data_IF_376729753468
#
_entry.id   IF_376729753468
#
_cell.length_a   1.000
_cell.length_b   1.000
_cell.length_c   1.000
_cell.angle_alpha   90.00
_cell.angle_beta   90.00
_cell.angle_gamma   90.00
#
_symmetry.space_group_name_H-M   'P 1'
#
loop_
_entity.id
_entity.type
_entity.pdbx_description
1 polymer ?
#
# COMPACT_ATOMS: atom_id res chain seq x y z
N UNK A 1 0.17 7.33 18.11
CA UNK A 1 -0.45 6.71 18.42
C UNK A 1 -1.39 6.75 19.32
N UNK A 2 -2.61 7.63 19.44
CA UNK A 2 -4.18 7.20 20.04
C UNK A 2 -5.26 7.07 19.24
N UNK A 3 -6.27 7.03 19.86
CA UNK A 3 -7.61 6.56 19.80
C UNK A 3 -7.66 5.25 18.82
N UNK A 4 -7.48 4.53 19.33
CA UNK A 4 -7.25 2.91 18.39
C UNK A 4 -9.01 2.70 18.74
N UNK A 5 -8.95 2.31 17.31
CA UNK A 5 -10.41 1.73 16.87
C UNK A 5 -9.69 0.18 16.63
N UNK A 6 -10.33 -0.89 17.32
CA UNK A 6 -9.94 -2.28 17.11
C UNK A 6 -11.47 -3.11 16.23
N UNK A 7 -11.30 -3.66 15.23
CA UNK A 7 -12.25 -4.80 14.18
C UNK A 7 -12.10 -5.91 15.01
N UNK A 8 -12.71 -6.67 15.86
CA UNK A 8 -13.00 -8.00 15.89
C UNK A 8 -14.16 -9.18 15.30
N UNK A 9 -15.09 -8.17 14.69
CA UNK A 9 -16.02 -9.01 14.28
C UNK A 9 -16.73 -7.82 13.05
N UNK A 10 -17.85 -8.45 12.29
CA UNK A 10 -18.28 -8.03 10.87
C UNK A 10 -18.93 -6.46 11.99
N UNK A 11 -19.89 -6.93 12.76
CA UNK A 11 -20.59 -5.44 12.96
C UNK A 11 -19.58 -4.63 13.76
N UNK A 12 -18.35 -4.34 14.01
CA UNK A 12 -17.09 -3.52 13.92
C UNK A 12 -17.00 -2.90 13.00
N UNK A 13 -16.86 -3.93 11.91
CA UNK A 13 -16.47 -2.65 10.04
C UNK A 13 -17.65 -2.36 9.82
N UNK A 14 -18.87 -2.72 9.76
CA UNK A 14 -20.31 -1.95 9.78
C UNK A 14 -20.32 -0.61 10.29
N UNK A 15 -19.76 -0.48 11.12
CA UNK A 15 -20.11 0.69 12.42
C UNK A 15 -18.86 1.71 12.16
N UNK A 16 -17.47 0.95 11.70
CA UNK A 16 -16.82 2.20 11.18
C UNK A 16 -16.78 2.53 10.05
N UNK A 17 -17.27 1.43 8.64
CA UNK A 17 -17.11 2.10 7.27
C UNK A 17 -17.46 3.61 7.11
N UNK A 18 -19.08 3.76 7.74
CA UNK A 18 -19.43 5.27 7.50
C UNK A 18 -18.25 6.36 8.12
N UNK A 19 -17.58 6.02 8.86
CA UNK A 19 -16.53 7.16 10.07
C UNK A 19 -15.14 7.05 8.84
N UNK A 20 -14.48 5.82 8.59
CA UNK A 20 -13.48 5.62 7.91
C UNK A 20 -13.05 6.09 6.29
N UNK A 21 -14.10 5.58 5.83
CA UNK A 21 -14.86 6.40 4.09
C UNK A 21 -15.57 7.05 4.60
N UNK A 22 -15.50 8.33 3.10
CA UNK A 22 -16.05 9.90 2.89
C UNK A 22 -16.65 9.77 2.27
N UNK A 23 -16.33 9.33 1.04
CA UNK A 23 -17.29 9.44 -0.54
C UNK A 23 -18.26 8.22 -0.34
N UNK A 24 -19.32 8.64 -0.50
CA UNK A 24 -20.51 7.34 -1.13
C UNK A 24 -19.57 6.22 -2.42
N UNK A 25 -19.30 7.29 -3.06
CA UNK A 25 -18.42 5.70 -4.18
C UNK A 25 -17.39 4.84 -3.69
N UNK A 26 -17.03 4.90 -2.69
CA UNK A 26 -16.20 3.78 -2.04
C UNK A 26 -17.59 3.00 -0.82
N UNK A 27 -18.06 3.74 -0.39
CA UNK A 27 -19.05 3.28 0.46
C UNK A 27 -19.84 2.06 -0.64
N UNK A 28 -20.49 2.67 -1.19
CA UNK A 28 -21.59 1.82 -2.31
C UNK A 28 -20.96 0.90 -2.64
N UNK A 29 -19.63 0.72 -3.23
CA UNK A 29 -18.64 -0.45 -3.77
C UNK A 29 -18.80 -1.00 -2.82
N UNK A 30 -18.08 -0.81 -1.06
CA UNK A 30 -17.92 -1.68 0.02
C UNK A 30 -19.24 -2.65 0.26
N UNK A 31 -20.61 -1.72 0.32
CA UNK A 31 -21.87 -2.41 0.47
C UNK A 31 -22.35 -3.75 -0.25
N UNK A 32 -21.73 -3.35 -1.59
CA UNK A 32 -22.25 -4.47 -2.42
C UNK A 32 -21.43 -5.66 -3.00
N UNK A 33 -22.45 -6.58 -2.01
CA UNK A 33 -21.57 -8.09 -2.26
C UNK A 33 -20.94 -8.67 -3.91
N UNK A 34 -19.89 -9.33 -3.74
CA UNK A 34 -18.85 -9.21 -4.94
C UNK A 34 -18.70 -8.60 -5.45
N UNK A 35 -18.48 -7.31 -5.26
CA UNK A 35 -17.59 -6.16 -5.34
C UNK A 35 -16.14 -6.61 -4.66
N UNK A 36 -14.98 -6.08 -5.15
CA UNK A 36 -13.84 -6.46 -4.89
C UNK A 36 -13.49 -5.54 -3.34
N UNK A 37 -13.88 -4.30 -3.63
CA UNK A 37 -14.43 -3.50 -2.33
C UNK A 37 -14.72 -4.14 -1.44
N UNK A 38 -15.48 -4.75 -1.56
CA UNK A 38 -16.71 -5.55 -0.04
C UNK A 38 -15.81 -6.45 0.11
N UNK A 39 -15.12 -7.75 -0.43
CA UNK A 39 -14.40 -8.85 -0.25
C UNK A 39 -12.96 -8.21 0.62
N UNK A 40 -12.43 -7.01 0.11
CA UNK A 40 -11.39 -6.27 0.89
C UNK A 40 -11.49 -5.44 2.04
N UNK A 41 -12.99 -5.31 2.08
CA UNK A 41 -13.27 -4.53 3.70
C UNK A 41 -13.68 -5.83 4.73
N UNK A 42 -14.22 -6.83 4.20
CA UNK A 42 -14.81 -8.13 4.94
C UNK A 42 -13.53 -8.73 5.33
N UNK A 43 -12.19 -9.13 4.97
CA UNK A 43 -11.24 -9.82 5.41
C UNK A 43 -10.20 -9.00 6.21
N UNK A 44 -10.78 -7.74 6.60
CA UNK A 44 -10.33 -7.12 8.07
C UNK A 44 -10.89 -8.27 8.82
N UNK A 45 -11.74 -8.84 9.06
CA UNK A 45 -12.30 -9.56 10.46
C UNK A 45 -11.58 -11.00 10.56
N UNK A 46 -10.80 -11.00 9.55
CA UNK A 46 -9.90 -12.12 9.68
C UNK A 46 -8.57 -12.52 10.41
N UNK A 47 -7.79 -11.37 10.45
CA UNK A 47 -6.61 -10.35 11.45
C UNK A 47 -6.92 -9.58 11.97
N UNK A 48 -6.16 -9.50 13.27
CA UNK A 48 -6.51 -8.17 14.04
C UNK A 48 -5.90 -6.77 13.32
N UNK A 49 -7.40 -6.01 12.60
CA UNK A 49 -7.28 -4.47 12.42
C UNK A 49 -7.14 -3.59 13.36
N UNK A 50 -6.34 -2.50 13.60
CA UNK A 50 -5.98 -1.98 14.11
C UNK A 50 -6.46 -0.29 13.68
N UNK A 51 -7.26 0.44 13.46
CA UNK A 51 -7.18 1.92 13.24
C UNK A 51 -6.64 2.66 14.53
N UNK A 52 -5.88 3.87 13.61
CA UNK A 52 -5.64 4.71 15.09
C UNK A 52 -5.23 6.20 14.24
N UNK A 53 -4.82 7.35 15.35
CA UNK A 53 -4.92 8.59 15.05
C UNK A 53 -3.20 8.68 15.09
N UNK A 54 -2.78 9.77 14.39
CA UNK A 54 -1.38 10.00 14.72
C UNK A 54 -1.43 11.11 15.96
N UNK A 55 -0.42 10.92 16.66
CA UNK A 55 0.18 11.76 17.59
C UNK A 55 0.87 12.82 17.20
N UNK A 56 2.19 12.20 16.43
CA UNK A 56 3.18 13.35 15.26
C UNK A 56 3.17 12.95 13.65
N UNK A 57 1.69 13.30 13.50
CA UNK A 57 1.40 12.87 11.88
C UNK A 57 3.29 13.32 10.81
N UNK A 58 3.79 14.33 11.00
CA UNK A 58 5.11 14.01 10.40
C UNK A 58 6.25 13.43 10.36
N UNK A 59 5.88 12.50 11.81
CA UNK A 59 7.15 11.72 11.83
C UNK A 59 6.39 9.87 11.29
N UNK A 60 5.02 9.97 11.85
CA UNK A 60 4.25 8.51 11.84
C UNK A 60 3.64 8.21 10.73
N UNK A 61 3.46 9.28 9.50
CA UNK A 61 2.86 9.08 8.57
C UNK A 61 4.24 8.11 7.17
N UNK A 62 5.46 8.18 7.57
CA UNK A 62 6.56 7.56 6.99
C UNK A 62 6.85 5.88 7.97
N UNK A 63 5.97 5.68 9.13
CA UNK A 63 6.18 4.82 9.75
C UNK A 63 5.56 3.43 9.07
N UNK A 64 5.51 3.20 8.51
CA UNK A 64 4.60 1.60 7.77
C UNK A 64 4.04 0.97 8.86
N UNK A 65 2.71 1.36 9.34
CA UNK A 65 2.71 0.70 10.21
C UNK A 65 1.51 -0.52 10.20
N UNK A 66 1.13 -0.28 8.94
CA UNK A 66 0.67 -1.73 8.26
C UNK A 66 1.10 -3.07 8.04
N UNK A 67 1.92 -3.04 8.03
CA UNK A 67 2.82 -3.94 8.85
C UNK A 67 3.32 -4.29 10.13
N UNK A 68 2.34 -3.66 10.76
CA UNK A 68 2.77 -3.67 11.96
C UNK A 68 1.14 -3.93 12.29
N UNK A 69 0.16 -4.28 11.78
CA UNK A 69 -1.50 -4.46 11.78
C UNK A 69 -1.72 -3.02 12.00
N UNK A 70 -1.90 -2.14 12.08
CA UNK A 70 -2.34 -1.05 12.28
C UNK A 70 -2.43 -0.16 11.05
N UNK A 71 -3.60 -0.04 11.13
CA UNK A 71 -3.72 1.24 9.96
C UNK A 71 -4.24 2.89 10.35
N UNK A 72 -2.81 3.74 9.62
CA UNK A 72 -2.95 4.86 10.05
C UNK A 72 -4.01 5.91 9.64
N UNK A 73 -4.81 6.39 10.31
CA UNK A 73 -6.34 7.63 9.70
C UNK A 73 -5.77 8.94 9.77
N UNK A 74 -4.88 8.78 8.07
CA UNK A 74 -4.41 10.44 8.07
C UNK A 74 -5.75 11.50 7.18
N UNK A 75 -5.42 12.65 7.55
CA UNK A 75 -6.33 13.64 6.92
C UNK A 75 -5.91 14.11 5.57
N UNK A 76 -6.37 14.21 4.50
CA UNK A 76 -5.99 14.53 3.30
C UNK A 76 -7.24 15.43 2.75
N UNK A 77 -7.37 16.79 2.07
CA UNK A 77 -7.81 18.00 1.72
C UNK A 77 -8.82 17.31 0.81
N UNK A 78 -8.58 16.02 -0.24
CA UNK A 78 -8.90 15.56 -1.21
C UNK A 78 -10.38 14.23 -0.28
N UNK A 79 -11.15 14.05 -0.24
CA UNK A 79 -12.21 13.03 0.22
C UNK A 79 -11.44 11.53 -0.51
N UNK A 80 -11.81 11.44 -1.54
CA UNK A 80 -11.31 10.77 -2.95
C UNK A 80 -9.55 9.86 -2.47
N UNK A 81 -8.61 10.80 -2.12
CA UNK A 81 -7.29 10.12 -1.94
C UNK A 81 -7.36 9.98 -0.37
N UNK A 82 -7.84 10.74 0.49
CA UNK A 82 -8.15 9.88 1.37
C UNK A 82 -8.74 8.26 1.19
N UNK A 83 -9.75 7.89 0.71
CA UNK A 83 -10.58 6.64 0.84
C UNK A 83 -9.70 5.68 0.08
N UNK A 84 -9.06 6.30 -1.08
CA UNK A 84 -7.97 5.51 -1.72
C UNK A 84 -6.27 5.24 -0.62
N UNK A 85 -6.19 5.96 0.15
CA UNK A 85 -4.94 5.40 1.08
C UNK A 85 -5.89 4.60 2.08
N UNK A 86 -6.92 4.98 2.42
CA UNK A 86 -7.83 3.62 3.59
C UNK A 86 -7.12 2.38 2.77
N UNK A 87 -7.91 2.14 1.61
CA UNK A 87 -7.82 1.05 0.46
C UNK A 87 -6.65 0.93 0.53
N UNK A 88 -5.69 1.30 0.12
CA UNK A 88 -4.05 1.56 0.01
C UNK A 88 -3.18 0.44 1.57
N UNK A 89 -3.83 0.63 2.84
CA UNK A 89 -3.41 0.55 4.02
C UNK A 89 -4.00 -0.97 3.89
N UNK A 90 -5.30 -0.98 3.87
CA UNK A 90 -6.22 -2.28 3.79
C UNK A 90 -5.59 -3.54 3.03
N UNK A 91 -4.98 -3.08 1.72
CA UNK A 91 -4.25 -3.98 0.66
C UNK A 91 -2.94 -4.53 1.16
N UNK A 92 -2.28 -3.72 2.41
CA UNK A 92 -0.76 -4.26 2.82
C UNK A 92 -1.48 -4.90 3.85
N UNK A 93 -2.90 -4.81 4.64
CA UNK A 93 -2.99 -5.54 5.67
C UNK A 93 -3.17 -6.77 5.51
N UNK A 94 -4.05 -7.07 4.37
CA UNK A 94 -4.49 -8.39 3.72
C UNK A 94 -3.35 -8.59 3.05
N UNK A 95 -2.32 -8.43 2.27
CA UNK A 95 -1.47 -8.92 1.26
C UNK A 95 0.19 -8.97 2.64
N UNK A 96 0.34 -9.01 2.99
CA UNK A 96 1.23 -8.86 4.17
C UNK A 96 1.57 -10.53 5.06
N UNK A 97 2.16 -11.09 4.37
CA UNK A 97 2.44 -12.41 5.14
C UNK A 97 3.99 -12.29 5.64
N UNK A 98 3.69 -13.34 7.49
CA UNK A 98 4.78 -12.58 8.16
C UNK A 98 5.35 -14.01 8.69
N UNK A 99 7.11 -13.97 8.29
CA UNK A 99 7.79 -15.29 8.25
C UNK A 99 9.12 -14.77 8.94
N UNK A 100 9.33 -14.84 10.40
CA UNK A 100 10.41 -14.31 10.93
C UNK A 100 11.59 -15.41 10.67
N UNK A 101 11.43 -16.61 10.06
CA UNK A 101 12.48 -17.68 9.95
C UNK A 101 13.06 -16.99 8.23
N UNK A 102 13.18 -16.41 7.62
CA UNK A 102 13.66 -15.57 6.54
C UNK A 102 15.41 -15.19 6.79
N UNK A 103 15.86 -15.11 5.63
CA UNK A 103 16.79 -14.15 5.33
C UNK A 103 16.52 -12.35 5.41
N UNK A 104 17.12 -11.64 6.12
CA UNK A 104 17.18 -10.13 5.65
C UNK A 104 16.81 -9.89 4.07
N UNK A 105 17.13 -11.19 3.23
CA UNK A 105 17.52 -10.60 1.92
C UNK A 105 15.76 -11.27 1.12
N UNK A 106 15.50 -11.64 1.53
CA UNK A 106 14.42 -12.40 1.50
C UNK A 106 13.19 -11.67 2.19
N UNK A 107 13.33 -10.99 2.90
CA UNK A 107 12.58 -10.14 3.93
C UNK A 107 12.28 -8.99 3.41
N UNK A 108 13.76 -8.33 2.53
CA UNK A 108 13.63 -6.93 1.81
C UNK A 108 12.50 -7.13 0.85
N UNK A 109 13.14 -8.36 0.05
CA UNK A 109 12.35 -8.63 -1.40
C UNK A 109 10.85 -8.73 -1.09
N UNK A 110 10.61 -9.27 0.24
CA UNK A 110 9.03 -9.12 0.60
C UNK A 110 8.32 -7.77 0.29
N UNK A 111 8.96 -7.24 1.27
CA UNK A 111 8.34 -5.88 1.27
C UNK A 111 8.25 -5.05 0.46
N UNK A 112 9.43 -4.98 -0.58
CA UNK A 112 9.09 -4.10 -2.05
C UNK A 112 8.62 -4.54 -2.72
N UNK A 113 7.88 -6.09 -2.68
CA UNK A 113 7.37 -6.55 -3.72
C UNK A 113 5.72 -6.33 -3.08
N UNK A 114 5.19 -6.58 -1.63
CA UNK A 114 4.19 -5.54 -1.17
C UNK A 114 3.69 -4.29 -1.27
N UNK A 115 4.51 -3.89 -1.61
CA UNK A 115 4.36 -2.25 -1.17
C UNK A 115 4.19 -2.29 -2.87
N UNK A 116 4.71 -2.89 -3.94
CA UNK A 116 4.52 -2.83 -5.13
C UNK A 116 3.48 -3.24 -5.94
N UNK A 117 2.70 -4.33 -5.29
CA UNK A 117 1.36 -5.26 -5.67
C UNK A 117 0.23 -3.73 -4.89
N UNK A 118 0.54 -3.40 -3.84
CA UNK A 118 -0.72 -2.89 -2.76
C UNK A 118 -0.84 -2.17 -3.99
N UNK A 119 0.65 -0.77 -4.07
CA UNK A 119 0.17 0.22 -4.79
C UNK A 119 -0.38 0.31 -6.23
N UNK A 120 0.03 -0.91 -7.20
CA UNK A 120 -0.44 -0.99 -8.39
C UNK A 120 -1.78 -1.54 -8.18
N UNK A 121 -2.18 -1.95 -7.69
CA UNK A 121 -3.69 -2.16 -6.95
C UNK A 121 -4.64 -0.87 -6.56
N UNK A 122 -4.30 -0.28 -5.53
CA UNK A 122 -4.82 0.47 -4.86
C UNK A 122 -4.68 2.34 -5.94
N UNK A 123 -3.48 2.04 -6.49
CA UNK A 123 -3.31 3.36 -6.94
C UNK A 123 -3.35 3.34 -8.61
N UNK A 124 -3.36 2.03 -9.20
CA UNK A 124 -3.63 2.01 -10.87
C UNK A 124 -4.89 1.02 -11.49
N UNK A 125 -5.03 -0.07 -10.57
CA UNK A 125 -5.83 -0.89 -11.27
C UNK A 125 -7.34 -0.52 -10.65
N UNK A 126 -7.48 0.48 -9.74
CA UNK A 126 -8.82 1.12 -8.93
C UNK A 126 -9.33 1.47 -9.54
N UNK A 127 -8.47 2.43 -10.71
CA UNK A 127 -9.39 3.40 -11.83
C UNK A 127 -10.35 2.55 -12.82
N UNK A 128 -9.83 1.40 -13.21
CA UNK A 128 -10.20 0.27 -14.43
C UNK A 128 -11.60 -0.29 -13.64
N UNK A 129 -11.66 -0.34 -11.81
CA UNK A 129 -12.49 -0.44 -11.06
C UNK A 129 -13.82 0.54 -10.97
N UNK A 130 -13.00 1.66 -10.98
CA UNK A 130 -13.82 2.59 -11.38
C UNK A 130 -13.43 4.39 -11.29
N UNK A 131 -14.22 4.27 -12.97
CA UNK A 131 -13.46 4.92 -14.06
C UNK A 131 -13.85 6.10 -13.94
N UNK A 132 -14.76 6.37 -13.22
CA UNK A 132 -15.13 7.75 -12.88
C UNK A 132 -14.41 8.24 -11.55
N UNK A 133 -13.52 7.36 -10.89
CA UNK A 133 -12.48 7.97 -9.85
C UNK A 133 -11.39 8.71 -10.32
N UNK A 134 -10.71 8.89 -11.35
CA UNK A 134 -9.46 9.43 -11.97
C UNK A 134 -9.95 11.13 -12.18
N UNK A 135 -11.39 11.78 -12.53
CA UNK A 135 -11.77 12.99 -12.28
C UNK A 135 -11.82 13.29 -10.62
N UNK A 136 -11.89 12.59 -10.11
CA UNK A 136 -11.82 13.34 -8.84
C UNK A 136 -10.47 13.12 -7.42
N UNK A 137 -9.71 12.99 -7.85
CA UNK A 137 -8.56 12.47 -7.54
C UNK A 137 -7.25 13.78 -7.59
N UNK A 138 -6.68 13.50 -8.85
CA UNK A 138 -5.38 14.37 -8.96
C UNK A 138 -6.09 15.33 -10.22
N UNK A 139 -5.35 16.63 -10.05
CA UNK A 139 -6.05 17.89 -10.97
C UNK A 139 -4.49 17.64 -12.02
N UNK A 140 -3.65 16.76 -11.87
CA UNK A 140 -2.79 17.02 -12.63
C UNK A 140 -2.26 15.40 -13.33
N UNK A 141 -1.29 14.97 -14.46
CA UNK A 141 -1.46 14.18 -14.92
C UNK A 141 -0.72 13.39 -13.94
N UNK A 142 -1.13 11.61 -13.82
CA UNK A 142 -0.24 10.43 -13.34
C UNK A 142 -0.32 9.23 -13.95
N UNK A 143 1.00 8.34 -13.48
CA UNK A 143 1.16 7.35 -14.64
C UNK A 143 0.78 6.65 -15.12
N UNK A 144 -0.66 6.29 -14.47
CA UNK A 144 -1.49 5.25 -14.67
C UNK A 144 -2.45 5.33 -15.93
N UNK A 145 -2.18 7.22 -16.23
CA UNK A 145 -3.66 7.98 -17.78
C UNK A 145 -2.79 7.67 -18.97
N UNK A 146 -1.74 6.43 -19.04
CA UNK A 146 -0.86 6.13 -19.82
C UNK A 146 -1.81 4.91 -20.73
N UNK A 147 -2.17 4.21 -19.32
CA UNK A 147 -3.50 2.83 -19.56
C UNK A 147 -4.51 3.16 -19.45
N UNK A 148 -5.46 4.47 -19.66
CA UNK A 148 -6.87 5.05 -19.32
C UNK A 148 -7.25 6.29 -20.21
N UNK A 149 -8.25 6.16 -20.89
CA UNK A 149 -8.87 7.29 -21.88
C UNK A 149 -8.57 8.56 -21.45
N UNK A 150 -7.70 9.20 -22.32
CA UNK A 150 -7.95 10.71 -21.81
C UNK A 150 -6.05 11.33 -21.97
N UNK A 151 -5.05 10.55 -22.68
CA UNK A 151 -3.75 11.00 -22.57
C UNK A 151 -3.03 10.63 -23.76
N UNK A 152 -2.45 11.09 -24.48
CA UNK A 152 -1.77 11.42 -25.49
C UNK A 152 -1.24 10.48 -26.72
N UNK A 153 -2.31 10.24 -27.62
CA UNK A 153 -2.43 9.31 -29.09
C UNK A 153 -0.88 8.44 -29.03
N UNK A 154 0.13 9.08 -28.70
CA UNK A 154 1.64 8.37 -28.81
C UNK A 154 1.64 7.26 -28.28
N UNK A 155 0.80 7.23 -26.87
CA UNK A 155 0.50 5.67 -25.72
C UNK A 155 -0.29 4.99 -26.69
N UNK A 156 -1.84 4.96 -27.12
CA UNK A 156 -2.42 4.56 -27.66
C UNK A 156 -1.75 3.08 -28.55
N UNK A 157 -1.03 2.98 -29.58
CA UNK A 157 -0.96 2.14 -30.16
C UNK A 157 0.49 0.91 -28.91
N UNK A 158 0.89 1.57 -27.97
CA UNK A 158 1.95 0.81 -27.17
C UNK A 158 0.92 0.19 -25.92
N UNK A 159 -0.23 0.73 -25.38
CA UNK A 159 -0.63 0.00 -24.39
C UNK A 159 -2.15 -0.41 -24.99
N UNK A 160 -2.64 -0.52 -26.42
CA UNK A 160 -3.90 -1.12 -27.06
C UNK A 160 -4.82 -1.98 -25.77
N UNK A 161 -3.59 -2.77 -25.67
CA UNK A 161 -4.66 -3.99 -24.45
C UNK A 161 -5.41 -3.66 -23.59
N UNK A 162 -4.56 -2.58 -22.33
CA UNK A 162 -4.53 -1.67 -21.32
C UNK A 162 -6.10 -1.04 -21.65
N UNK A 163 -5.65 -0.04 -22.86
CA UNK A 163 -6.55 1.04 -23.07
C UNK A 163 -8.25 0.12 -23.19
N UNK A 164 -7.98 -0.83 -24.42
CA UNK A 164 -9.34 -1.24 -24.46
C UNK A 164 -9.71 -2.12 -23.06
N UNK A 165 -9.33 -2.55 -22.06
CA UNK A 165 -9.76 -3.32 -21.34
C UNK A 165 -10.48 -2.27 -20.24
N UNK A 166 -10.03 -0.79 -20.08
CA UNK A 166 -10.49 0.79 -19.75
C UNK A 166 -11.59 0.82 -19.94
N UNK A 167 -11.93 0.89 -21.59
CA UNK A 167 -13.11 1.34 -21.97
C UNK A 167 -13.99 -0.18 -21.72
N UNK A 168 -13.60 -1.15 -21.86
CA UNK A 168 -14.71 -2.14 -21.69
C UNK A 168 -15.15 -1.96 -20.06
N UNK A 169 -14.46 -1.54 -19.32
CA UNK A 169 -14.92 -1.25 -17.55
C UNK A 169 -15.05 -0.32 -17.73
N UNK A 170 -15.30 1.29 -18.18
CA UNK A 170 -15.93 2.34 -18.14
C UNK A 170 -17.45 2.51 -19.32
N UNK A 171 -17.77 0.88 -19.80
CA UNK A 171 -19.02 0.90 -20.35
C UNK A 171 -19.90 -0.21 -19.65
N UNK A 172 -19.08 -0.65 -18.44
CA UNK A 172 -20.12 -1.60 -17.65
C UNK A 172 -19.99 -2.74 -17.89
N UNK A 173 -18.68 -3.20 -18.73
CA UNK A 173 -18.57 -4.51 -19.56
C UNK A 173 -16.99 -5.21 -18.38
N UNK A 174 -17.18 -6.57 -17.67
CA UNK A 174 -16.62 -7.56 -17.02
C UNK A 174 -15.42 -7.59 -17.51
N UNK A 175 -14.18 -7.06 -16.66
CA UNK A 175 -12.86 -7.03 -16.34
C UNK A 175 -12.06 -8.55 -16.30
N UNK A 176 -11.14 -8.83 -16.44
CA UNK A 176 -10.08 -9.81 -16.25
C UNK A 176 -9.30 -9.08 -15.27
N UNK A 177 -9.67 -9.10 -13.75
CA UNK A 177 -8.64 -8.71 -12.87
C UNK A 177 -7.38 -9.09 -12.76
N UNK A 178 -6.76 -10.50 -12.76
CA UNK A 178 -5.12 -11.14 -13.27
C UNK A 178 -4.84 -10.38 -14.76
N UNK A 179 -5.18 -10.52 -15.38
CA UNK A 179 -5.13 -9.79 -16.73
C UNK A 179 -4.54 -8.32 -16.41
N UNK A 180 -5.23 -7.79 -16.65
CA UNK A 180 -5.20 -6.15 -16.39
C UNK A 180 -3.96 -5.95 -14.74
N UNK A 181 -3.79 -7.20 -13.94
CA UNK A 181 -3.22 -6.32 -12.39
C UNK A 181 -2.13 -6.90 -13.27
N UNK A 182 -1.27 -7.80 -13.56
CA UNK A 182 -0.20 -8.39 -14.48
C UNK A 182 0.76 -7.65 -15.46
N UNK A 183 -0.81 -6.90 -16.56
CA UNK A 183 -0.14 -6.09 -17.30
C UNK A 183 0.27 -4.51 -16.74
N UNK A 184 -0.33 -3.91 -15.63
CA UNK A 184 0.32 -2.96 -15.15
C UNK A 184 1.31 -3.34 -14.29
N UNK A 185 1.39 -4.26 -13.58
CA UNK A 185 2.43 -4.46 -13.20
C UNK A 185 3.83 -4.88 -13.93
N UNK A 186 3.58 -5.12 -15.02
CA UNK A 186 4.97 -5.77 -16.26
C UNK A 186 5.17 -3.77 -16.32
N UNK A 187 4.06 -2.95 -16.47
CA UNK A 187 4.77 -1.82 -17.01
C UNK A 187 5.58 -0.98 -15.85
N UNK A 188 4.54 -1.07 -13.88
CA UNK A 188 5.40 -0.45 -13.33
C UNK A 188 6.95 -0.62 -12.62
N UNK A 189 7.14 -2.19 -12.88
CA UNK A 189 8.41 -3.01 -12.68
C UNK A 189 9.23 -1.88 -13.50
N UNK A 190 8.80 -1.83 -15.15
CA UNK A 190 9.66 -1.20 -15.63
C UNK A 190 10.10 0.66 -15.55
N UNK A 191 9.09 0.96 -15.09
CA UNK A 191 8.95 2.53 -14.96
C UNK A 191 9.78 2.79 -13.39
N UNK A 192 9.92 1.60 -12.72
CA UNK A 192 10.84 1.60 -11.74
C UNK A 192 11.53 1.26 -11.47
N UNK A 193 12.23 0.23 -12.31
CA UNK A 193 13.95 0.11 -12.80
C UNK A 193 14.69 0.48 -13.65
N UNK A 194 13.83 1.18 -15.21
CA UNK A 194 14.58 1.67 -15.78
C UNK A 194 13.64 2.65 -16.10
N UNK A 195 13.33 4.07 -15.68
CA UNK A 195 12.34 5.24 -15.85
C UNK A 195 13.26 5.65 -17.01
N UNK A 196 12.19 6.04 -18.06
CA UNK A 196 12.51 7.37 -18.76
C UNK A 196 13.30 8.66 -18.34
N UNK A 197 14.59 9.20 -18.36
CA UNK A 197 14.51 10.20 -17.94
C UNK A 197 13.64 11.51 -17.93
N UNK A 198 13.45 11.61 -19.13
CA UNK A 198 12.26 12.58 -19.91
C UNK A 198 10.36 12.71 -19.20
N UNK A 199 10.81 11.16 -18.34
CA UNK A 199 9.22 10.91 -17.89
C UNK A 199 9.19 11.16 -16.42
N UNK A 200 8.34 12.67 -15.87
CA UNK A 200 9.00 12.61 -14.62
C UNK A 200 7.75 11.59 -14.04
N UNK A 201 6.58 11.09 -14.30
CA UNK A 201 6.18 9.87 -13.71
C UNK A 201 6.70 8.80 -13.47
N UNK A 202 7.54 8.11 -14.34
CA UNK A 202 8.23 7.61 -14.16
C UNK A 202 9.61 7.24 -13.45
N UNK A 203 10.08 8.31 -13.17
CA UNK A 203 11.31 8.88 -12.17
C UNK A 203 10.93 8.97 -11.33
N UNK A 204 9.47 9.54 -10.83
CA UNK A 204 9.00 9.74 -9.62
C UNK A 204 8.72 7.86 -8.91
N UNK A 205 7.96 7.39 -9.85
CA UNK A 205 8.41 5.65 -9.37
C UNK A 205 9.19 5.15 -9.20
N UNK A 206 10.43 5.40 -10.04
CA UNK A 206 11.71 5.19 -8.96
C UNK A 206 12.14 5.66 -7.98
N UNK A 207 11.87 6.87 -7.57
CA UNK A 207 12.60 7.39 -6.15
C UNK A 207 11.16 6.92 -5.38
N UNK A 208 10.29 6.41 -5.11
CA UNK A 208 8.99 5.49 -4.83
C UNK A 208 10.20 4.39 -4.48
N UNK A 209 10.76 3.28 -5.80
CA UNK A 209 11.26 2.23 -5.16
C UNK A 209 12.60 2.39 -4.30
N UNK A 210 13.38 3.49 -4.64
CA UNK A 210 14.22 3.98 -3.56
C UNK A 210 14.06 4.08 -1.94
N UNK A 211 12.85 4.54 -1.55
CA UNK A 211 11.92 4.69 -0.27
C UNK A 211 11.82 3.27 -0.03
N UNK A 212 11.48 2.41 -0.59
CA UNK A 212 10.88 0.77 -0.46
C UNK A 212 11.89 0.43 -0.04
N UNK A 213 13.41 0.71 -0.54
CA UNK A 213 14.74 0.02 -0.28
C UNK A 213 15.20 0.65 0.91
N UNK A 214 15.39 2.03 1.07
CA UNK A 214 15.52 2.78 2.31
C UNK A 214 14.76 2.47 3.44
N UNK A 215 13.40 2.15 3.34
CA UNK A 215 12.49 1.86 4.36
C UNK A 215 13.18 0.43 5.11
N UNK A 216 13.50 -0.56 3.87
CA UNK A 216 14.29 -1.98 4.57
C UNK A 216 15.43 -2.16 5.33
N UNK A 217 16.12 -1.43 4.55
CA UNK A 217 17.62 -1.16 5.05
C UNK A 217 17.72 -0.50 6.74
N UNK A 218 16.65 0.54 6.87
CA UNK A 218 16.14 1.52 8.36
C UNK A 218 15.95 0.04 9.48
N UNK A 219 15.05 -1.08 9.22
CA UNK A 219 14.61 -1.94 9.84
C UNK A 219 15.26 -3.07 10.08
N UNK A 220 16.56 -3.53 9.40
CA UNK A 220 17.71 -4.18 9.19
C UNK A 220 17.83 -5.26 10.63
N UNK A 221 17.30 -4.01 12.10
CA UNK A 221 18.25 -4.58 12.77
C UNK A 221 16.50 -5.26 14.19
N UNK A 222 15.49 -4.39 13.32
CA UNK A 222 14.45 -4.87 14.32
C UNK A 222 13.27 -5.65 13.41
N UNK A 223 13.46 -6.01 12.55
CA UNK A 223 12.77 -6.79 11.59
C UNK A 223 11.84 -7.74 11.66
N UNK A 224 12.62 -8.72 12.44
CA UNK A 224 12.40 -10.00 13.02
C UNK A 224 11.44 -10.17 14.20
N UNK A 225 11.68 -8.72 15.10
CA UNK A 225 11.15 -8.77 16.39
C UNK A 225 9.44 -8.61 15.76
N UNK A 226 9.23 -7.36 15.03
CA UNK A 226 7.70 -7.49 14.06
C UNK A 226 7.52 -8.56 13.63
N UNK A 227 7.95 -9.15 12.67
CA UNK A 227 7.66 -10.45 12.07
C UNK A 227 7.67 -11.54 12.94
N UNK A 228 7.88 -11.88 13.83
CA UNK A 228 7.80 -12.90 15.27
C UNK A 228 6.34 -12.11 15.76
N UNK A 229 5.94 -11.15 16.27
CA UNK A 229 5.53 -10.46 17.13
C UNK A 229 3.96 -10.62 16.39
N UNK A 230 4.15 -10.57 15.15
CA UNK A 230 3.22 -9.95 13.98
C UNK A 230 2.12 -11.79 13.76
N UNK A 231 3.57 -12.79 13.56
CA UNK A 231 3.63 -14.11 13.21
C UNK A 231 2.19 -14.70 14.36
N UNK A 232 2.77 -14.37 15.40
CA UNK A 232 2.18 -15.16 17.03
C UNK A 232 1.32 -14.26 17.11
N UNK A 233 0.68 -12.76 16.97
CA UNK A 233 -0.40 -12.27 17.07
C UNK A 233 -1.88 -12.77 16.18
N UNK A 234 -1.11 -12.61 15.42
CA UNK A 234 -2.19 -13.27 14.05
C UNK A 234 -2.21 -14.79 14.22
N UNK A 235 -1.93 -15.98 14.89
CA UNK A 235 -2.30 -17.47 15.29
C UNK A 235 -2.70 -17.51 16.65
N UNK A 236 -2.50 -16.54 17.42
CA UNK A 236 -3.38 -16.36 18.88
C UNK A 236 -5.19 -15.87 17.93
N UNK A 237 -5.05 -14.68 17.61
CA UNK A 237 -6.28 -14.18 17.01
C UNK A 237 -7.17 -14.94 16.07
N UNK A 238 -6.33 -16.06 15.05
CA UNK A 238 -6.86 -16.58 14.61
C UNK A 238 -7.65 -18.29 15.12
N UNK A 239 -6.92 -18.60 16.39
CA UNK A 239 -7.59 -19.71 17.13
C UNK A 239 -8.14 -19.20 18.61
N UNK A 240 -8.50 -17.77 18.56
CA UNK A 240 -9.57 -17.13 19.75
C UNK A 240 -11.18 -17.87 19.68
N UNK A 241 -11.49 -17.86 20.17
CA UNK A 241 -13.43 -18.38 20.16
C UNK A 241 -14.32 -17.52 19.99
N UNK A 242 -14.22 -16.34 20.77
CA UNK A 242 -14.96 -15.04 20.72
C UNK A 242 -14.64 -14.01 20.35
N UNK A 243 -15.36 -13.00 20.16
CA UNK A 243 -14.90 -11.89 19.98
C UNK A 243 -14.23 -11.03 21.49
N UNK A 244 -14.47 -11.50 22.62
CA UNK A 244 -13.73 -10.91 23.84
C UNK A 244 -12.34 -11.50 23.53
N UNK A 245 -12.15 -12.75 23.01
CA UNK A 245 -10.40 -13.38 23.17
C UNK A 245 -9.91 -12.59 21.82
N UNK A 246 -10.62 -11.94 20.94
CA UNK A 246 -9.97 -11.25 19.69
C UNK A 246 -9.71 -10.08 20.08
N UNK A 247 -10.52 -9.52 20.84
CA UNK A 247 -10.36 -7.99 21.38
C UNK A 247 -8.77 -7.82 22.44
N UNK A 248 -9.33 -9.21 22.87
CA UNK A 248 -7.65 -9.29 24.09
C UNK A 248 -6.59 -9.29 23.61
N UNK A 249 -6.22 -9.90 22.62
CA UNK A 249 -5.15 -10.40 21.41
C UNK A 249 -5.03 -8.69 20.89
N UNK A 250 -6.20 -8.28 20.17
CA UNK A 250 -5.55 -6.41 19.76
C UNK A 250 -5.28 -5.90 21.06
N UNK A 251 -5.99 -5.76 22.22
CA UNK A 251 -5.20 -4.85 22.79
C UNK A 251 -3.84 -5.48 23.90
N UNK A 252 -3.44 -6.73 23.47
CA UNK A 252 -2.26 -6.99 23.93
C UNK A 252 -1.06 -6.14 22.81
N UNK A 253 -1.26 -6.45 21.74
CA UNK A 253 -0.58 -5.79 20.80
C UNK A 253 -0.65 -4.49 21.12
N UNK A 254 -1.68 -3.66 21.27
CA UNK A 254 -1.50 -2.38 21.63
C UNK A 254 -0.39 -1.91 22.81
N UNK A 255 -0.58 -2.67 23.91
CA UNK A 255 0.35 -3.00 24.85
C UNK A 255 2.15 -2.97 24.79
N UNK A 256 2.16 -4.08 23.54
CA UNK A 256 3.64 -4.19 23.07
C UNK A 256 3.62 -3.30 22.20
N UNK A 257 3.07 -2.08 21.53
CA UNK A 257 3.70 -0.77 20.69
C UNK A 257 3.78 0.16 21.81
N UNK A 258 2.92 0.14 22.55
CA UNK A 258 3.69 1.12 23.53
C UNK A 258 4.58 1.18 24.34
N UNK A 259 5.14 -0.83 24.66
CA UNK A 259 6.19 -0.70 25.30
C UNK A 259 7.42 -0.52 24.53
N UNK A 260 7.27 -0.60 22.44
CA UNK A 260 8.46 -0.26 21.68
C UNK A 260 8.62 0.99 21.66
N UNK A 261 7.37 1.75 22.09
CA UNK A 261 7.43 3.36 22.46
C UNK A 261 8.61 4.11 23.48
N UNK A 262 8.78 2.95 24.40
CA UNK A 262 9.63 3.82 25.49
C UNK A 262 10.76 2.92 25.47
N UNK A 263 11.42 2.84 24.41
CA UNK A 263 12.51 2.42 24.24
C UNK A 263 13.71 3.24 24.74
N UNK A 264 14.79 2.94 25.55
CA UNK A 264 15.94 3.30 25.83
C UNK A 264 16.53 4.73 24.16
N UNK A 265 16.47 6.28 24.69
CA UNK A 265 16.59 6.68 23.50
C UNK A 265 15.37 7.69 23.37
N UNK A 266 14.15 7.24 23.21
CA UNK A 266 12.76 7.93 23.17
C UNK A 266 12.46 9.23 23.54
N UNK A 267 12.72 10.37 22.85
CA UNK A 267 11.90 11.63 22.97
C UNK A 267 10.64 11.36 22.55
N UNK A 268 9.53 10.87 21.95
CA UNK A 268 8.42 10.65 21.84
C UNK A 268 7.80 9.57 22.64
N UNK A 269 7.61 9.39 23.52
CA UNK A 269 7.01 8.05 24.25
C UNK A 269 5.81 7.37 23.39
N UNK A 270 5.32 7.80 22.42
CA UNK A 270 4.16 7.09 21.42
C UNK A 270 4.36 7.20 20.43
N UNK A 271 5.28 6.62 19.70
CA UNK A 271 5.72 6.62 18.67
C UNK A 271 6.65 4.92 18.74
N UNK A 272 5.89 4.02 18.19
CA UNK A 272 6.92 2.54 18.39
C UNK A 272 8.28 2.46 17.74
N UNK A 273 8.80 1.85 17.86
CA UNK A 273 10.50 2.01 17.00
C UNK A 273 10.25 3.38 16.82
N UNK A 274 10.50 4.56 17.99
CA UNK A 274 11.06 6.22 17.35
C UNK A 274 12.19 6.30 16.59
N UNK A 275 13.33 5.54 16.82
CA UNK A 275 14.57 5.80 16.17
C UNK A 275 14.61 5.20 14.69
N UNK A 276 13.92 4.07 14.09
CA UNK A 276 13.44 3.75 13.29
C UNK A 276 12.47 4.94 12.28
N UNK A 277 11.71 4.71 12.93
CA UNK A 277 10.61 5.94 12.34
C UNK A 277 11.34 7.58 11.87
N UNK A 278 12.15 7.86 12.81
CA UNK A 278 13.11 9.31 12.14
C UNK A 278 13.92 8.75 11.65
N UNK A 279 14.48 7.72 11.26
CA UNK A 279 15.63 7.77 10.51
C UNK A 279 15.15 7.18 9.10
N UNK A 280 14.00 6.55 9.01
CA UNK A 280 13.62 7.08 7.53
C UNK A 280 12.67 8.22 7.01
N UNK A 281 12.42 8.56 7.95
CA UNK A 281 11.83 9.94 8.26
C UNK A 281 12.46 11.19 7.41
N UNK A 282 14.16 10.80 8.18
CA UNK A 282 15.21 11.90 7.59
C UNK A 282 15.64 11.18 6.19
N UNK A 283 15.96 10.07 5.40
CA UNK A 283 15.61 9.36 4.22
C UNK A 283 14.84 10.01 3.43
N UNK A 284 13.80 10.38 4.16
CA UNK A 284 12.35 10.84 2.81
C UNK A 284 12.70 12.27 2.49
N UNK A 285 12.80 12.74 4.16
CA UNK A 285 13.10 14.42 3.09
C UNK A 285 14.38 14.33 2.86
N UNK A 286 15.61 13.87 2.81
CA UNK A 286 17.01 13.81 2.00
C UNK A 286 16.18 13.46 0.49
N UNK A 287 15.57 12.31 0.08
CA UNK A 287 15.02 12.43 -1.23
C UNK A 287 14.23 13.08 -1.67
N UNK A 288 12.89 14.05 -0.98
CA UNK A 288 12.85 15.13 -1.06
C UNK A 288 12.98 15.95 -1.65
N UNK A 289 14.35 16.40 -0.72
CA UNK A 289 15.39 17.59 -1.39
C UNK A 289 15.87 17.51 -2.69
N UNK A 290 16.36 16.08 -2.60
CA UNK A 290 17.10 15.76 -4.03
C UNK A 290 16.19 15.67 -5.40
N UNK A 291 14.90 16.32 -4.99
CA UNK A 291 13.92 16.33 -5.81
C UNK A 291 12.83 15.11 -6.30
N UNK A 292 12.88 14.20 -5.87
CA UNK A 292 12.30 12.83 -5.88
C UNK A 292 11.06 12.70 -5.60
N UNK A 293 10.54 13.98 -4.51
CA UNK A 293 8.78 13.55 -4.06
C UNK A 293 8.31 14.97 -4.39
N UNK A 294 7.81 15.27 -4.99
CA UNK A 294 7.35 16.94 -5.23
C UNK A 294 5.73 17.08 -5.31
N UNK A 295 5.11 15.44 -5.53
CA UNK A 295 3.70 15.94 -5.71
C UNK A 295 3.28 16.00 -3.87
N UNK A 296 3.67 15.78 -3.16
CA UNK A 296 3.00 15.79 -1.78
C UNK A 296 2.94 17.22 -1.38
N UNK A 297 3.92 18.02 -1.73
CA UNK A 297 3.95 19.38 -1.28
C UNK A 297 4.11 20.75 -2.30
N UNK A 298 4.30 20.77 -3.73
CA UNK A 298 4.10 21.61 -4.73
C UNK A 298 3.71 20.73 -6.10
N UNK A 299 3.02 21.88 -7.09
CA UNK A 299 2.89 23.53 -7.07
C UNK A 299 4.29 24.19 -6.55
N UNK A 300 4.67 24.03 -8.50
CA UNK A 300 5.51 24.77 -8.42
C UNK A 300 7.31 24.13 -8.99
N UNK A 301 7.53 24.49 -10.13
CA UNK A 301 8.51 23.84 -11.32
C UNK A 301 9.51 23.84 -10.66
N UNK A 302 10.95 22.91 -11.53
CA UNK A 302 11.76 23.34 -11.84
C UNK A 302 13.31 22.04 -12.25
N UNK A 303 13.31 22.20 -13.11
CA UNK A 303 14.37 21.12 -14.80
C UNK A 303 15.44 20.53 -13.79
N UNK A 304 16.03 19.49 -14.68
CA UNK A 304 17.16 18.59 -14.98
C UNK A 304 18.38 19.01 -14.38
N UNK A 305 18.90 17.70 -14.35
CA UNK A 305 19.84 16.55 -15.25
C UNK A 305 20.89 15.57 -15.23
N UNK A 306 20.40 14.60 -15.41
CA UNK A 306 21.98 13.65 -15.60
C UNK A 306 22.37 12.08 -14.29
N UNK A 307 21.61 11.07 -15.07
CA UNK A 307 22.85 9.97 -15.73
C UNK A 307 22.45 8.29 -15.35
N UNK A 308 22.90 7.74 -16.75
CA UNK A 308 22.86 6.21 -16.57
C UNK A 308 23.72 5.06 -16.08
N UNK A 309 22.78 4.20 -15.45
CA UNK A 309 23.91 2.76 -15.71
C UNK A 309 23.21 1.41 -16.01
N UNK A 310 23.38 0.25 -16.73
CA UNK A 310 23.05 -1.04 -17.01
C UNK A 310 23.38 -2.32 -16.64
N UNK A 311 22.75 -2.77 -15.89
CA UNK A 311 23.01 -4.37 -15.23
C UNK A 311 21.73 -5.02 -14.26
N UNK A 312 20.53 -5.16 -14.86
CA UNK A 312 19.46 -5.29 -13.62
C UNK A 312 19.12 -6.80 -14.81
N UNK A 313 19.20 -7.90 -15.51
CA UNK A 313 18.38 -8.76 -16.12
C UNK A 313 18.59 -10.12 -15.64
N UNK A 314 19.01 -10.10 -14.12
CA UNK A 314 18.54 -11.86 -13.45
C UNK A 314 18.06 -11.47 -12.63
N UNK A 315 18.08 -10.67 -11.73
CA UNK A 315 17.11 -10.04 -10.58
C UNK A 315 15.76 -9.56 -11.34
N UNK A 316 15.26 -8.81 -12.55
CA UNK A 316 14.33 -8.97 -12.80
C UNK A 316 13.49 -10.31 -13.28
N UNK A 317 14.05 -11.67 -13.80
CA UNK A 317 13.59 -12.89 -13.91
C UNK A 317 13.19 -13.43 -12.61
N UNK A 318 13.64 -12.97 -11.59
CA UNK A 318 13.81 -13.42 -10.68
C UNK A 318 11.96 -12.81 -9.44
N UNK A 319 11.79 -11.47 -9.94
CA UNK A 319 11.00 -11.02 -9.29
C UNK A 319 9.40 -11.12 -9.71
N UNK A 320 9.68 -11.14 -11.37
CA UNK A 320 8.69 -11.90 -12.50
C UNK A 320 7.42 -13.35 -11.56
N UNK A 321 8.82 -14.23 -11.43
CA UNK A 321 8.24 -15.29 -11.04
C UNK A 321 8.01 -15.16 -9.53
N UNK A 322 8.11 -14.88 -8.89
CA UNK A 322 7.88 -14.24 -7.35
C UNK A 322 6.23 -13.77 -7.34
N UNK A 323 6.30 -12.76 -8.32
CA UNK A 323 5.36 -11.83 -8.38
C UNK A 323 3.83 -12.72 -8.98
N UNK A 324 4.52 -13.66 -9.95
CA UNK A 324 3.01 -14.13 -10.47
C UNK A 324 2.27 -15.64 -9.74
N UNK A 325 3.40 -16.39 -8.65
CA UNK A 325 2.53 -17.24 -7.85
C UNK A 325 1.93 -16.30 -6.35
N UNK A 326 2.08 -15.57 -6.47
CA UNK A 326 1.53 -14.34 -5.35
C UNK A 326 0.34 -14.12 -5.36
N UNK A 327 0.36 -13.55 -6.85
CA UNK A 327 -1.13 -12.95 -7.58
C UNK A 327 -2.16 -14.15 -8.15
N UNK A 328 -1.71 -15.43 -8.64
CA UNK A 328 -2.43 -16.55 -8.48
C UNK A 328 -2.54 -16.92 -7.16
N UNK A 329 -2.30 -17.47 -6.00
CA UNK A 329 -2.31 -17.77 -5.01
C UNK A 329 -3.67 -16.51 -4.23
N UNK A 330 -3.54 -15.61 -4.81
CA UNK A 330 -4.64 -14.46 -4.45
C UNK A 330 -5.94 -14.66 -5.75
N UNK A 331 -5.58 -14.81 -6.46
CA UNK A 331 -6.92 -15.25 -7.69
C UNK A 331 -7.77 -16.72 -7.25
N UNK A 332 -6.81 -17.48 -6.88
CA UNK A 332 -7.48 -18.84 -6.69
C UNK A 332 -8.04 -19.09 -5.43
N UNK A 333 -7.75 -17.99 -4.21
CA UNK A 333 -8.61 -17.79 -3.11
C UNK A 333 -10.14 -17.15 -3.72
N UNK A 334 -10.03 -16.22 -4.26
CA UNK A 334 -11.38 -15.41 -4.86
C UNK A 334 -11.83 -15.98 -6.09
N UNK A 335 -11.39 -16.99 -6.74
CA UNK A 335 -12.45 -17.79 -7.10
C UNK A 335 -12.95 -19.11 -6.83
N UNK A 336 -12.20 -20.15 -5.38
CA UNK A 336 -12.58 -21.17 -4.78
C UNK A 336 -13.77 -21.05 -3.53
N UNK A 337 -14.13 -19.71 -3.51
CA UNK A 337 -15.55 -19.16 -2.97
C UNK A 337 -16.38 -18.23 -4.00
#
# INVERSE_FOLDING_TARGET
>A
MKNFHIITEKEDLDAMMDEIFLTDMFKDCIREEGNLLHDLWNILTDRPAIFYDPTYPEIERHHFTSWMGCVQRREYDNPYIHDLHILHEIFHHHSMKYTPDVSFAKWHEKMCFNEYLTATVSEAFIYYLLPDLREKTFDFEIWVDRFIEGNDKAFEDKYEILLSRYKTAKEGGEINFGEVLVLLQGERIKAMQTPNPWDFCQMQLHTFSEQNFNFSLVWKDNWRVVESHMKDMIEEYQAAETADDRAWVAMNHIEWLNEKSQLEGSTHNCIPFEKEAYQFYDKDQDIYIKGGNHLFKAAIPVTEDVYTNENLTEAQKALEKAGYQQVNDLMNRIEDE
#
